data_IF_053565084268
#
_entry.id   IF_053565084268
#
_cell.length_a   1.000
_cell.length_b   1.000
_cell.length_c   1.000
_cell.angle_alpha   90.00
_cell.angle_beta   90.00
_cell.angle_gamma   90.00
#
_symmetry.space_group_name_H-M   'P 1'
#
loop_
_entity.id
_entity.type
_entity.pdbx_description
1 polymer ?
#
# COMPACT_ATOMS: atom_id res chain seq x y z
N UNK A 1 22.92 10.15 2.30
CA UNK A 1 21.07 9.67 2.94
C UNK A 1 21.02 10.07 4.22
N UNK A 2 20.06 11.06 4.42
CA UNK A 2 19.65 11.75 5.80
C UNK A 2 19.58 10.71 6.87
N UNK A 3 19.24 9.74 7.08
CA UNK A 3 19.20 8.91 8.02
C UNK A 3 19.61 7.32 7.82
N UNK A 4 20.69 7.53 6.87
CA UNK A 4 21.68 6.02 6.93
C UNK A 4 20.66 4.79 6.35
N UNK A 5 19.62 5.39 5.84
CA UNK A 5 18.41 4.20 5.37
C UNK A 5 18.10 4.68 3.70
N UNK A 6 17.28 3.76 3.08
CA UNK A 6 16.82 3.85 1.78
C UNK A 6 14.97 3.70 2.70
N UNK A 7 13.93 4.22 1.14
CA UNK A 7 14.42 5.35 -0.41
C UNK A 7 15.01 6.21 0.29
N UNK A 8 15.77 6.89 -0.84
CA UNK A 8 16.46 8.71 -0.52
C UNK A 8 15.68 9.06 -2.21
N UNK A 9 14.93 10.13 -2.22
CA UNK A 9 14.49 10.71 -2.79
C UNK A 9 15.78 11.99 -3.33
N UNK A 10 16.18 12.34 -4.59
CA UNK A 10 16.66 13.75 -4.51
C UNK A 10 16.18 14.78 -5.71
N UNK A 11 15.87 16.25 -5.04
CA UNK A 11 15.64 16.71 -6.31
C UNK A 11 16.24 18.01 -6.02
N UNK A 12 16.67 18.12 -7.21
CA UNK A 12 17.86 19.21 -7.46
C UNK A 12 18.96 18.94 -6.33
N UNK A 13 19.45 18.35 -6.46
CA UNK A 13 20.72 17.94 -4.93
C UNK A 13 19.84 17.68 -3.76
N UNK A 14 18.64 18.06 -2.86
CA UNK A 14 18.00 18.20 -1.96
C UNK A 14 17.94 16.42 -1.57
N UNK A 15 18.30 16.24 -0.41
CA UNK A 15 17.70 14.77 -0.28
C UNK A 15 16.55 14.86 0.45
N UNK A 16 15.52 13.67 0.19
CA UNK A 16 14.36 13.76 1.11
C UNK A 16 14.46 11.83 1.40
N UNK A 17 14.79 12.15 2.40
CA UNK A 17 14.32 10.35 2.79
C UNK A 17 12.66 10.36 3.17
N UNK A 18 12.56 9.24 3.38
CA UNK A 18 10.94 8.35 4.35
C UNK A 18 10.14 7.87 2.75
N UNK A 19 9.85 6.72 3.18
CA UNK A 19 9.54 6.38 1.68
C UNK A 19 8.23 6.90 1.35
N UNK A 20 7.31 7.07 2.96
CA UNK A 20 5.98 7.93 2.76
C UNK A 20 6.00 9.44 2.51
N UNK A 21 7.42 9.78 2.90
CA UNK A 21 7.47 11.31 2.85
C UNK A 21 7.67 11.27 1.47
N UNK A 22 8.58 10.59 0.77
CA UNK A 22 9.40 11.10 -0.61
C UNK A 22 7.42 10.60 -1.86
N UNK A 23 6.77 9.27 -1.27
CA UNK A 23 5.34 9.26 -1.93
C UNK A 23 4.04 10.37 -1.81
N UNK A 24 4.58 10.88 -0.36
CA UNK A 24 3.45 12.05 -0.57
C UNK A 24 3.89 13.35 -1.28
N UNK A 25 5.17 13.95 -1.27
CA UNK A 25 5.35 14.82 -1.91
C UNK A 25 5.22 14.50 -3.59
N UNK A 26 6.12 13.71 -4.29
CA UNK A 26 5.60 13.33 -4.93
C UNK A 26 3.70 12.86 -5.62
N UNK A 27 3.13 12.92 -4.84
CA UNK A 27 2.32 12.45 -4.63
C UNK A 27 1.16 13.85 -5.36
N UNK A 28 1.64 15.12 -4.32
CA UNK A 28 1.30 16.33 -4.57
C UNK A 28 2.11 16.77 -5.63
N UNK A 29 2.86 16.67 -6.18
CA UNK A 29 3.62 17.42 -7.40
C UNK A 29 2.52 16.75 -8.72
N UNK A 30 2.02 15.99 -8.83
CA UNK A 30 1.38 15.19 -10.08
C UNK A 30 0.05 14.89 -9.78
N UNK A 31 -0.67 16.01 -8.65
CA UNK A 31 -2.26 15.67 -8.24
C UNK A 31 -2.75 14.59 -7.86
N UNK A 32 -2.00 13.09 -7.23
CA UNK A 32 -2.56 12.18 -6.25
C UNK A 32 -2.10 11.91 -5.19
N UNK A 33 -2.55 13.05 -4.18
CA UNK A 33 -2.75 13.20 -2.94
C UNK A 33 -4.00 13.72 -2.74
N UNK A 34 -5.26 13.42 -2.93
CA UNK A 34 -6.42 14.00 -2.52
C UNK A 34 -6.98 15.45 -3.19
N UNK A 35 -8.18 15.47 -3.45
CA UNK A 35 -8.30 17.09 -3.91
C UNK A 35 -8.28 18.25 -2.93
N UNK A 36 -9.05 17.47 -1.78
CA UNK A 36 -9.13 18.68 -0.97
C UNK A 36 -8.45 18.69 0.46
N UNK A 37 -7.90 19.67 1.27
CA UNK A 37 -7.20 19.13 2.50
C UNK A 37 -7.43 18.03 3.49
N UNK A 38 -9.08 17.78 3.60
CA UNK A 38 -9.50 16.91 3.95
C UNK A 38 -9.26 15.36 3.37
N UNK A 39 -9.44 15.18 2.43
CA UNK A 39 -9.16 14.10 1.62
C UNK A 39 -7.41 13.98 1.50
N UNK A 40 -6.78 14.76 1.44
CA UNK A 40 -4.84 14.33 1.87
C UNK A 40 -4.66 14.21 3.31
N UNK A 41 -5.65 14.56 4.28
CA UNK A 41 -5.58 13.75 5.70
C UNK A 41 -6.25 12.51 5.43
N UNK A 42 -7.10 11.99 5.18
CA UNK A 42 -7.78 10.72 4.77
C UNK A 42 -6.62 9.71 4.10
N UNK A 43 -6.44 10.58 2.90
CA UNK A 43 -5.08 9.12 2.25
C UNK A 43 -4.01 9.11 3.63
N UNK A 44 -3.17 10.38 3.95
CA UNK A 44 -2.66 10.45 4.64
C UNK A 44 -2.58 9.00 5.82
N UNK A 45 -3.92 9.11 6.80
CA UNK A 45 -4.35 8.01 7.44
C UNK A 45 -4.59 6.69 7.25
N UNK A 46 -4.92 6.73 6.06
CA UNK A 46 -4.52 5.10 5.20
C UNK A 46 -3.19 4.90 5.26
N UNK A 47 -2.59 5.42 4.48
CA UNK A 47 -1.34 5.21 4.52
C UNK A 47 -0.17 4.60 5.71
N UNK A 48 -0.46 5.65 7.01
CA UNK A 48 0.05 5.51 8.30
C UNK A 48 -0.59 4.29 9.05
N UNK A 49 -1.87 3.71 9.15
CA UNK A 49 -2.39 2.55 9.30
C UNK A 49 -1.98 1.15 8.15
N UNK A 50 -1.60 1.76 7.11
CA UNK A 50 -0.71 0.76 5.94
C UNK A 50 0.44 0.92 6.86
N UNK A 51 1.11 1.13 7.21
CA UNK A 51 2.70 1.14 7.90
C UNK A 51 2.12 0.67 9.06
N UNK A 52 1.46 0.66 9.97
CA UNK A 52 0.99 -0.28 11.28
C UNK A 52 1.02 -1.53 10.60
N UNK A 53 -0.16 -1.76 9.64
CA UNK A 53 0.00 -2.86 9.23
C UNK A 53 1.51 -3.94 8.92
N UNK A 54 2.17 -3.36 8.08
CA UNK A 54 3.65 -3.51 7.68
C UNK A 54 3.76 -4.29 8.32
N UNK A 55 4.07 -3.19 9.67
CA UNK A 55 5.19 -3.69 11.44
C UNK A 55 4.41 -4.79 11.78
N UNK A 56 2.98 -5.03 11.87
CA UNK A 56 2.09 -5.84 12.48
C UNK A 56 2.27 -7.40 11.91
N UNK A 57 2.18 -7.45 10.73
CA UNK A 57 2.58 -8.36 9.57
C UNK A 57 4.20 -9.08 9.42
N UNK A 58 5.36 -7.73 9.63
CA UNK A 58 6.50 -8.03 9.25
C UNK A 58 7.48 -9.40 9.90
N UNK A 59 6.69 -9.97 11.13
CA UNK A 59 7.60 -11.19 11.79
C UNK A 59 7.42 -12.06 10.37
N UNK A 60 6.09 -12.41 10.29
CA UNK A 60 5.73 -13.63 8.98
C UNK A 60 6.61 -13.66 7.87
N UNK A 61 6.62 -12.29 7.29
CA UNK A 61 7.56 -11.75 5.92
C UNK A 61 9.01 -11.97 6.04
N UNK A 62 9.89 -11.82 7.15
CA UNK A 62 10.86 -12.08 7.76
C UNK A 62 11.03 -13.80 7.87
N UNK A 63 10.33 -14.45 8.14
CA UNK A 63 10.40 -16.02 8.53
C UNK A 63 10.09 -16.67 6.97
N UNK A 64 8.97 -16.08 6.42
CA UNK A 64 8.66 -16.92 4.93
C UNK A 64 9.82 -16.73 3.86
N UNK A 65 10.67 -15.73 4.14
CA UNK A 65 11.73 -15.47 3.21
C UNK A 65 13.05 -15.72 3.66
N UNK A 66 12.92 -16.17 4.92
CA UNK A 66 14.79 -17.05 5.34
C UNK A 66 15.18 -15.54 5.99
N UNK A 67 14.59 -14.91 6.10
CA UNK A 67 15.68 -13.42 7.02
C UNK A 67 15.83 -13.51 8.18
N UNK A 68 14.54 -13.92 8.86
CA UNK A 68 14.72 -14.05 10.29
C UNK A 68 14.06 -15.95 10.53
N UNK A 69 14.89 -16.28 11.97
CA UNK A 69 14.56 -17.63 12.17
C UNK A 69 12.67 -17.35 12.66
N UNK A 70 12.03 -18.64 12.35
CA UNK A 70 10.59 -18.66 12.48
C UNK A 70 10.13 -19.80 11.76
N UNK A 71 8.84 -20.02 12.75
CA UNK A 71 7.97 -21.06 11.91
C UNK A 71 7.15 -20.01 11.42
N UNK A 72 7.10 -20.05 9.95
CA UNK A 72 6.42 -19.04 8.90
C UNK A 72 4.38 -19.74 8.51
N UNK A 73 4.90 -21.02 9.26
CA UNK A 73 3.11 -21.52 8.94
C UNK A 73 2.63 -21.14 10.47
N UNK A 74 3.42 -20.79 11.37
CA UNK A 74 2.77 -20.10 12.50
C UNK A 74 2.45 -19.19 12.96
N UNK A 75 3.37 -18.40 12.50
CA UNK A 75 3.40 -16.83 12.03
C UNK A 75 1.90 -16.31 11.31
N UNK A 76 2.21 -17.29 10.23
CA UNK A 76 0.88 -16.90 8.98
C UNK A 76 -0.51 -17.11 9.67
N UNK A 77 -0.54 -18.33 10.46
CA UNK A 77 -1.91 -18.34 11.13
C UNK A 77 -2.36 -17.30 12.62
N UNK A 78 -0.91 -17.00 13.06
CA UNK A 78 -1.26 -15.84 14.66
C UNK A 78 -1.13 -14.60 14.48
N UNK A 79 0.08 -14.48 13.49
CA UNK A 79 0.57 -12.88 13.06
C UNK A 79 -0.32 -12.76 11.91
N UNK A 80 0.23 -12.82 10.41
CA UNK A 80 -0.30 -12.36 9.30
C UNK A 80 -1.78 -12.23 9.29
N UNK A 81 -2.78 -13.20 9.20
CA UNK A 81 -4.36 -13.71 8.44
C UNK A 81 -4.46 -13.11 9.51
N UNK A 82 -4.71 -12.64 10.90
CA UNK A 82 -5.24 -11.87 11.54
C UNK A 82 -5.46 -10.53 11.43
N UNK A 83 -3.85 -10.12 11.49
CA UNK A 83 -3.33 -8.58 11.28
C UNK A 83 -3.87 -8.20 9.64
N UNK A 84 -4.09 -9.27 8.80
CA UNK A 84 -4.57 -8.82 7.25
C UNK A 84 -5.67 -8.52 7.44
N UNK A 85 -6.60 -9.71 7.99
CA UNK A 85 -8.18 -9.49 7.53
C UNK A 85 -8.70 -8.51 8.17
N UNK A 86 -8.60 -7.55 9.75
CA UNK A 86 -8.42 -6.76 10.30
C UNK A 86 -8.29 -5.31 9.43
N UNK A 87 -6.95 -5.35 8.81
CA UNK A 87 -6.32 -4.12 8.04
C UNK A 87 -7.58 -3.99 6.92
N UNK A 88 -7.41 -5.03 6.23
CA UNK A 88 -8.26 -5.18 4.88
C UNK A 88 -9.57 -4.84 4.98
N UNK A 89 -10.33 -5.17 6.07
CA UNK A 89 -11.55 -4.60 6.51
C UNK A 89 -11.54 -2.95 6.58
N UNK A 90 -10.59 -2.78 6.95
CA UNK A 90 -10.65 -1.41 7.22
C UNK A 90 -10.73 -0.78 5.89
N UNK A 91 -9.64 -1.29 4.92
CA UNK A 91 -9.29 -0.88 3.77
C UNK A 91 -10.86 -1.13 3.08
N UNK A 92 -11.35 -1.65 2.69
CA UNK A 92 -12.99 -2.36 2.17
C UNK A 92 -13.84 -1.24 2.54
N UNK A 93 -13.20 -0.93 3.80
CA UNK A 93 -15.17 -0.25 4.69
C UNK A 93 -14.43 1.44 3.59
N UNK A 94 -13.55 2.17 3.85
CA UNK A 94 -12.81 3.30 2.93
C UNK A 94 -13.35 3.30 1.54
N UNK A 95 -13.26 2.14 0.85
CA UNK A 95 -13.42 1.57 -0.26
C UNK A 95 -15.05 1.77 -0.74
N UNK A 96 -15.73 1.31 0.50
CA UNK A 96 -16.69 1.36 0.09
C UNK A 96 -17.76 2.57 0.74
N UNK A 97 -17.29 3.52 1.56
CA UNK A 97 -17.76 4.70 1.96
C UNK A 97 -17.46 5.75 0.98
N UNK A 98 -16.32 5.21 0.10
CA UNK A 98 -15.98 6.54 -0.96
C UNK A 98 -16.98 6.98 -1.95
N UNK A 99 -17.79 5.88 -2.08
CA UNK A 99 -18.45 5.52 -3.03
C UNK A 99 -18.26 5.59 -4.39
N UNK A 100 -16.67 5.02 -4.87
CA UNK A 100 -16.21 5.16 -5.90
C UNK A 100 -15.31 4.19 -6.05
N UNK A 101 -14.63 3.80 -7.35
CA UNK A 101 -13.33 3.14 -7.64
C UNK A 101 -12.15 3.24 -6.45
N UNK A 102 -12.11 4.08 -6.01
CA UNK A 102 -10.37 4.21 -5.18
C UNK A 102 -11.01 4.62 -3.60
N UNK A 103 -10.14 4.59 -2.93
CA UNK A 103 -10.25 4.52 -1.98
C UNK A 103 -10.72 5.25 -1.38
N UNK A 104 -10.30 6.95 -1.63
CA UNK A 104 -10.84 7.99 -0.92
C UNK A 104 -11.14 9.06 -2.25
N UNK A 105 -12.12 9.35 -2.21
CA UNK A 105 -12.76 10.62 -2.87
C UNK A 105 -12.77 9.58 -4.33
N UNK A 106 -12.96 10.46 -5.79
CA UNK A 106 -14.00 10.01 -7.18
C UNK A 106 -12.26 9.81 -7.69
N UNK A 107 -11.25 9.74 -7.36
CA UNK A 107 -9.96 9.70 -8.47
C UNK A 107 -8.58 9.21 -7.79
N UNK A 108 -7.98 8.52 -8.30
CA UNK A 108 -6.54 7.97 -8.13
C UNK A 108 -5.89 9.18 -6.93
N UNK A 109 -5.34 7.86 -5.75
CA UNK A 109 -4.66 8.58 -4.77
C UNK A 109 -3.45 7.49 -4.88
N UNK A 110 -1.93 8.19 -4.50
CA UNK A 110 -0.80 7.30 -4.02
C UNK A 110 -1.12 5.94 -3.18
N UNK A 111 -2.09 6.43 -2.52
CA UNK A 111 -2.66 5.08 -1.06
C UNK A 111 -3.08 4.25 -2.29
N UNK A 112 -4.12 4.46 -3.20
CA UNK A 112 -4.92 3.13 -4.17
C UNK A 112 -3.43 2.30 -4.51
N UNK A 113 -2.49 3.09 -4.84
CA UNK A 113 -1.00 2.47 -5.64
C UNK A 113 -0.43 1.67 -4.85
N UNK A 114 -0.34 1.87 -3.46
CA UNK A 114 0.20 0.98 -2.24
C UNK A 114 -0.79 -0.23 -2.29
N UNK A 115 -1.71 -0.28 -1.64
CA UNK A 115 -2.52 -1.11 -1.11
C UNK A 115 -2.74 -1.90 -2.33
N UNK A 116 -2.83 -1.03 -3.85
CA UNK A 116 -2.92 -2.21 -4.78
C UNK A 116 -1.75 -3.26 -4.61
N UNK A 117 -0.22 -2.60 -4.67
CA UNK A 117 0.45 -3.46 -5.15
C UNK A 117 1.15 -4.47 -3.88
N UNK A 118 0.32 -4.41 -2.59
CA UNK A 118 0.50 -5.29 -1.43
C UNK A 118 -0.34 -6.24 -1.64
N UNK A 119 -1.81 -6.18 -2.28
CA UNK A 119 -2.86 -7.04 -2.48
C UNK A 119 -2.38 -7.90 -3.68
N UNK A 120 -1.42 -7.54 -4.87
CA UNK A 120 -1.03 -7.70 -5.74
C UNK A 120 0.12 -9.48 -5.01
N UNK A 121 0.96 -8.62 -3.65
CA UNK A 121 1.73 -9.24 -3.45
C UNK A 121 1.86 -10.30 -2.25
N UNK A 122 0.76 -10.49 -2.64
CA UNK A 122 -0.19 -11.39 -1.19
C UNK A 122 -0.81 -12.61 -1.48
N UNK A 123 -0.54 -13.82 -1.26
CA UNK A 123 -1.29 -15.22 -1.54
C UNK A 123 -2.68 -15.01 -1.95
N UNK A 124 -2.81 -15.40 -3.49
CA UNK A 124 -4.90 -15.23 -3.78
C UNK A 124 -5.47 -15.89 -2.64
N UNK A 125 -5.05 -17.05 -2.46
CA UNK A 125 -6.29 -17.87 -1.06
C UNK A 125 -6.89 -16.89 -0.10
N UNK A 126 -5.53 -16.10 0.27
CA UNK A 126 -5.78 -14.92 1.71
C UNK A 126 -7.02 -14.00 1.42
N UNK A 127 -7.22 -13.41 0.10
CA UNK A 127 -8.07 -12.40 -0.74
C UNK A 127 -9.67 -12.54 -0.80
N UNK A 128 -9.64 -14.06 -0.72
CA UNK A 128 -10.79 -14.70 -1.32
C UNK A 128 -12.07 -13.85 0.02
N UNK A 129 -11.72 -13.35 1.24
CA UNK A 129 -12.59 -12.89 2.08
C UNK A 129 -13.32 -11.21 1.76
N UNK A 130 -12.24 -10.63 0.54
CA UNK A 130 -11.66 -9.25 0.37
C UNK A 130 -12.10 -9.09 -1.26
N UNK A 131 -13.41 -9.60 -2.05
CA UNK A 131 -13.22 -9.43 -3.32
C UNK A 131 -13.47 -7.78 -3.78
N UNK A 132 -13.47 -7.03 -2.86
CA UNK A 132 -13.61 -5.58 -3.39
C UNK A 132 -12.20 -5.17 -3.57
N UNK A 133 -11.62 -5.72 -2.37
CA UNK A 133 -10.14 -5.50 -2.76
C UNK A 133 -9.19 -6.00 -4.20
N UNK A 134 -9.67 -6.84 -4.37
CA UNK A 134 -9.50 -7.80 -5.69
C UNK A 134 -10.21 -7.02 -6.44
N UNK A 135 -10.74 -6.66 -6.76
CA UNK A 135 -11.31 -5.24 -7.99
C UNK A 135 -10.58 -4.10 -7.68
N UNK A 136 -10.90 -3.59 -6.54
CA UNK A 136 -9.49 -2.56 -7.13
C UNK A 136 -8.47 -2.49 -6.89
N UNK A 137 -7.41 -3.59 -6.72
CA UNK A 137 -6.36 -4.11 -7.30
C UNK A 137 -6.76 -4.06 -8.52
N UNK A 138 -7.20 -5.06 -9.47
CA UNK A 138 -7.36 -5.20 -11.12
C UNK A 138 -7.63 -3.92 -11.58
N UNK A 139 -8.68 -3.13 -11.21
CA UNK A 139 -9.09 -1.75 -11.92
C UNK A 139 -7.59 -0.70 -11.43
N UNK A 140 -6.79 -0.84 -10.31
CA UNK A 140 -5.78 0.25 -10.25
C UNK A 140 -4.46 -0.15 -11.29
N UNK A 141 -4.61 -1.76 -11.52
CA UNK A 141 -3.41 -2.11 -12.58
C UNK A 141 -4.34 -2.11 -14.44
N UNK A 142 -5.43 -1.88 -14.36
CA UNK A 142 -5.70 -1.49 -15.73
C UNK A 142 -5.24 -0.10 -16.12
N UNK A 143 -5.36 0.75 -15.22
CA UNK A 143 -4.96 2.02 -15.45
C UNK A 143 -3.65 2.23 -16.25
N UNK A 144 -3.87 2.88 -17.92
CA UNK A 144 -2.62 2.68 -18.76
C UNK A 144 -1.51 2.99 -18.43
N UNK A 145 -1.12 3.72 -17.07
CA UNK A 145 0.45 4.04 -17.03
C UNK A 145 0.88 3.10 -16.41
N UNK A 146 -0.17 2.64 -15.01
CA UNK A 146 0.40 1.48 -14.01
C UNK A 146 0.40 0.31 -15.04
N UNK A 147 -0.37 0.00 -15.60
CA UNK A 147 0.09 -1.45 -16.68
C UNK A 147 0.93 -1.20 -17.23
N UNK A 148 1.53 -0.07 -17.98
CA UNK A 148 2.78 0.12 -18.83
C UNK A 148 3.58 -0.20 -17.75
N UNK A 149 3.57 0.26 -16.67
CA UNK A 149 4.74 0.52 -15.93
C UNK A 149 5.13 -1.34 -15.49
N UNK A 150 3.91 -2.28 -15.09
CA UNK A 150 3.99 -3.64 -14.61
C UNK A 150 4.40 -4.05 -15.89
N UNK A 151 4.23 -4.24 -16.98
CA UNK A 151 3.99 -4.78 -18.17
C UNK A 151 5.95 -4.85 -18.55
N UNK A 152 6.42 -3.93 -18.15
CA UNK A 152 7.65 -3.33 -18.53
C UNK A 152 8.90 -3.88 -17.73
N UNK A 153 7.84 -4.85 -16.49
CA UNK A 153 9.37 -5.94 -15.98
C UNK A 153 10.23 -4.73 -14.67
N UNK A 154 10.03 -3.65 -14.57
CA UNK A 154 11.18 -3.01 -13.71
C UNK A 154 10.61 -3.39 -12.46
N UNK A 155 10.66 -4.67 -11.86
CA UNK A 155 10.54 -4.91 -10.61
C UNK A 155 11.74 -6.50 -10.31
#
# INVERSE_FOLDING_TARGET
MPFHTLPVLYVDNKPLAQSHAIARYLARQFGINGKTPWQEAQVNSLADQFKEYQHQVHPYFMAKNGIHPGDAQTLYKEVFLPNFEKNYQFFTNFLNESGSDYLVGDSLTWVDLLIAQNTTDIASNTLAKFPEMEEHRKRIHTIPRVKRWIEKGVI
#
